data_IF_704574229095
#
_entry.id   IF_704574229095
#
_cell.length_a   1.000
_cell.length_b   1.000
_cell.length_c   1.000
_cell.angle_alpha   90.00
_cell.angle_beta   90.00
_cell.angle_gamma   90.00
#
_symmetry.space_group_name_H-M   'P 1'
#
loop_
_entity.id
_entity.type
_entity.pdbx_description
1 polymer ?
#
# COMPACT_ATOMS: atom_id res chain seq x y z
N UNK A 1 -41.47 24.04 5.92
CA UNK A 1 -41.40 22.20 6.69
C UNK A 1 -40.15 21.87 5.18
N UNK A 2 -39.12 21.99 5.46
CA UNK A 2 -37.88 21.48 4.47
C UNK A 2 -37.50 20.11 5.71
N UNK A 3 -37.91 19.43 4.65
CA UNK A 3 -37.17 17.86 5.21
C UNK A 3 -35.80 17.95 5.89
N UNK A 4 -35.62 17.09 6.74
CA UNK A 4 -34.22 16.94 7.19
C UNK A 4 -33.75 16.20 6.46
N UNK A 5 -32.18 16.38 5.52
CA UNK A 5 -31.21 15.91 4.80
C UNK A 5 -31.28 14.86 5.18
N UNK A 6 -31.39 12.98 5.20
CA UNK A 6 -31.48 11.82 5.21
C UNK A 6 -30.03 11.96 5.23
N UNK A 7 -29.44 12.03 5.96
CA UNK A 7 -27.73 11.77 5.93
C UNK A 7 -27.26 10.42 5.29
N UNK A 8 -27.08 11.02 4.27
CA UNK A 8 -26.30 9.80 2.98
C UNK A 8 -25.16 9.37 3.59
N UNK A 9 -25.23 8.27 4.39
CA UNK A 9 -24.22 6.97 4.52
C UNK A 9 -22.59 7.12 4.03
N UNK A 10 -21.54 7.80 3.82
CA UNK A 10 -20.22 7.51 3.24
C UNK A 10 -20.36 5.89 2.94
N UNK A 11 -20.32 5.90 1.41
CA UNK A 11 -19.74 4.70 0.78
C UNK A 11 -18.69 4.14 1.50
N UNK A 12 -17.54 5.21 1.90
CA UNK A 12 -16.45 4.52 1.98
C UNK A 12 -15.68 5.18 3.65
N UNK A 13 -14.19 5.00 3.82
CA UNK A 13 -13.85 5.53 4.91
C UNK A 13 -13.38 6.37 4.33
N UNK A 14 -12.67 7.69 5.39
CA UNK A 14 -12.07 8.55 4.97
C UNK A 14 -10.90 9.14 6.15
N UNK A 15 -9.83 8.57 5.27
CA UNK A 15 -8.67 9.50 6.49
C UNK A 15 -7.84 10.57 5.56
N UNK A 16 -6.77 11.24 6.87
CA UNK A 16 -5.45 12.02 6.47
C UNK A 16 -4.17 11.38 6.43
N UNK A 17 -3.54 11.61 5.40
CA UNK A 17 -2.05 10.88 5.06
C UNK A 17 -1.07 12.08 5.14
N UNK A 18 0.14 12.16 5.09
CA UNK A 18 1.21 12.99 5.31
C UNK A 18 1.98 12.64 3.67
N UNK A 19 2.38 13.21 3.21
CA UNK A 19 3.27 12.88 1.82
C UNK A 19 4.43 13.85 1.70
N UNK A 20 5.48 12.89 1.95
CA UNK A 20 7.16 13.89 1.78
C UNK A 20 7.70 13.44 0.64
N UNK A 21 8.26 14.14 0.48
CA UNK A 21 8.95 14.02 -0.85
C UNK A 21 9.82 15.08 -0.77
N UNK A 22 11.27 14.30 -2.14
CA UNK A 22 12.34 14.60 -2.15
C UNK A 22 13.14 14.29 -3.01
N UNK A 23 14.00 15.57 -4.22
CA UNK A 23 14.38 15.24 -5.29
C UNK A 23 15.74 14.81 -5.33
N UNK A 24 16.12 13.47 -5.83
CA UNK A 24 17.67 13.20 -5.69
C UNK A 24 18.39 12.79 -6.53
N UNK A 25 19.39 13.68 -7.45
CA UNK A 25 20.09 13.99 -8.62
C UNK A 25 21.67 13.17 -8.17
N UNK A 26 22.05 12.90 -7.29
CA UNK A 26 23.31 12.63 -6.60
C UNK A 26 22.81 11.12 -5.95
N UNK A 27 22.00 10.33 -5.98
CA UNK A 27 21.72 8.61 -5.49
C UNK A 27 21.93 7.90 -7.06
N UNK A 28 22.75 6.79 -6.16
CA UNK A 28 22.21 5.50 -7.51
C UNK A 28 20.70 4.77 -6.78
N UNK A 29 20.58 3.88 -8.01
CA UNK A 29 18.95 3.22 -8.07
C UNK A 29 19.34 2.06 -6.74
N UNK A 30 20.21 1.44 -6.55
CA UNK A 30 20.99 0.61 -5.03
C UNK A 30 20.26 1.70 -4.40
N UNK A 31 21.12 2.43 -4.14
CA UNK A 31 21.11 3.36 -2.88
C UNK A 31 19.57 3.82 -2.51
N UNK A 32 18.61 4.52 -3.34
CA UNK A 32 17.52 4.66 -3.53
C UNK A 32 16.38 3.61 -3.50
N UNK A 33 16.63 2.18 -4.10
CA UNK A 33 15.90 1.66 -3.49
C UNK A 33 16.06 0.60 -2.08
N UNK A 34 17.45 0.93 -1.38
CA UNK A 34 17.71 0.45 -0.22
C UNK A 34 16.83 1.95 1.13
N UNK A 35 17.12 2.91 0.33
CA UNK A 35 16.44 3.95 1.53
C UNK A 35 14.77 3.63 1.42
N UNK A 36 13.86 2.95 -0.29
CA UNK A 36 12.87 2.90 -0.26
C UNK A 36 12.05 1.28 0.88
N UNK A 37 12.93 0.70 0.99
CA UNK A 37 12.89 -0.56 1.94
C UNK A 37 12.90 -0.51 3.48
N UNK A 38 14.00 0.72 3.38
CA UNK A 38 14.34 1.35 5.02
C UNK A 38 12.93 1.81 5.58
N UNK A 39 11.96 2.76 4.67
CA UNK A 39 10.93 3.60 4.86
C UNK A 39 9.42 2.37 5.08
N UNK A 40 9.58 1.71 4.43
CA UNK A 40 8.66 0.61 3.86
C UNK A 40 8.38 -0.39 5.17
N UNK A 41 9.35 -1.23 5.57
CA UNK A 41 10.17 -1.51 7.01
C UNK A 41 9.98 -0.89 8.16
N UNK A 42 10.32 0.53 8.03
CA UNK A 42 9.60 1.34 9.02
C UNK A 42 8.15 1.42 9.64
N UNK A 43 7.39 1.02 8.56
CA UNK A 43 5.77 1.31 8.21
C UNK A 43 5.63 2.50 7.84
N UNK A 44 5.72 3.24 6.94
CA UNK A 44 5.61 3.97 5.72
C UNK A 44 4.39 3.61 5.16
N UNK A 45 3.52 4.26 4.56
CA UNK A 45 1.94 3.74 4.39
C UNK A 45 2.21 2.96 2.68
N UNK A 46 2.73 3.97 1.69
CA UNK A 46 3.42 3.46 0.69
C UNK A 46 4.72 4.83 0.11
N UNK A 47 5.42 3.75 -0.36
CA UNK A 47 7.29 4.48 -1.11
C UNK A 47 7.06 4.07 -2.47
N UNK A 48 7.24 5.34 -3.19
CA UNK A 48 7.72 5.41 -5.09
C UNK A 48 8.22 5.95 -5.25
N UNK A 49 9.34 6.10 -6.86
CA UNK A 49 9.88 6.96 -7.22
C UNK A 49 9.56 7.37 -8.53
N UNK A 50 9.69 8.75 -8.59
CA UNK A 50 9.39 9.19 -9.88
C UNK A 50 10.83 9.85 -11.25
N UNK A 51 10.81 9.63 -12.41
CA UNK A 51 11.85 9.84 -13.05
C UNK A 51 12.01 11.21 -13.56
N UNK A 52 13.00 12.16 -13.23
CA UNK A 52 12.56 13.20 -13.69
C UNK A 52 14.09 14.10 -14.15
N UNK A 53 13.85 15.12 -14.42
CA UNK A 53 14.71 15.74 -15.33
C UNK A 53 15.25 17.10 -14.29
N UNK A 54 16.18 17.05 -14.11
CA UNK A 54 16.89 18.41 -12.94
C UNK A 54 17.39 19.68 -13.84
N UNK A 55 18.04 20.53 -12.76
CA UNK A 55 18.73 21.42 -13.73
C UNK A 55 20.00 21.54 -14.21
N UNK A 56 20.50 21.40 -14.78
CA UNK A 56 21.55 21.07 -15.88
C UNK A 56 21.27 19.78 -16.65
N UNK A 57 20.44 19.51 -17.21
CA UNK A 57 19.94 18.53 -17.91
C UNK A 57 20.33 17.02 -17.38
N UNK A 58 20.68 17.17 -15.52
CA UNK A 58 20.67 15.57 -14.86
C UNK A 58 19.65 14.77 -14.55
N UNK A 59 19.43 13.63 -14.74
CA UNK A 59 18.61 12.46 -14.55
C UNK A 59 18.26 12.35 -13.25
N UNK A 60 17.29 12.60 -12.40
CA UNK A 60 17.01 12.34 -11.21
C UNK A 60 15.89 11.85 -11.00
N UNK A 61 15.48 11.36 -9.56
CA UNK A 61 14.54 10.57 -8.92
C UNK A 61 13.40 11.73 -8.06
N UNK A 62 12.30 11.89 -7.78
CA UNK A 62 11.23 12.14 -6.81
C UNK A 62 11.20 11.09 -5.85
N UNK A 63 11.62 10.90 -4.72
CA UNK A 63 11.01 9.84 -3.94
C UNK A 63 10.01 10.94 -3.10
N UNK A 64 8.96 9.32 -3.13
CA UNK A 64 7.81 9.72 -2.48
C UNK A 64 7.32 9.01 -1.52
N UNK A 65 7.32 9.28 -0.14
CA UNK A 65 6.20 8.47 1.16
C UNK A 65 5.54 9.35 1.17
N UNK A 66 4.80 7.89 1.65
CA UNK A 66 3.17 8.58 1.79
C UNK A 66 3.42 8.27 3.82
N UNK A 67 2.80 8.48 4.74
CA UNK A 67 2.75 7.84 5.99
C UNK A 67 1.71 8.75 6.88
N UNK A 68 1.01 8.17 8.15
CA UNK A 68 0.47 8.44 9.00
C UNK A 68 0.20 10.46 9.14
N UNK A 69 -0.97 10.86 9.05
CA UNK A 69 -0.89 12.79 9.03
C UNK A 69 -0.76 12.83 10.74
N UNK A 70 0.45 12.63 11.44
CA UNK A 70 0.75 13.10 12.90
C UNK A 70 2.17 12.81 13.13
N UNK A 71 3.02 14.35 13.69
CA UNK A 71 3.89 14.86 13.78
C UNK A 71 4.95 13.51 14.24
N UNK A 72 4.44 12.87 14.81
CA UNK A 72 5.30 11.71 15.51
C UNK A 72 6.07 10.55 14.44
N UNK A 73 4.88 10.22 13.32
CA UNK A 73 4.80 9.48 12.70
C UNK A 73 5.99 10.56 11.27
N UNK A 74 5.49 11.75 11.04
CA UNK A 74 6.01 12.80 9.95
C UNK A 74 7.62 12.99 10.29
N UNK A 75 7.79 13.11 11.72
CA UNK A 75 9.19 13.26 12.17
C UNK A 75 10.36 12.17 11.97
N UNK A 76 9.62 10.85 11.99
CA UNK A 76 10.36 9.70 12.09
C UNK A 76 10.93 9.48 10.49
N UNK A 77 9.97 9.48 9.60
CA UNK A 77 10.25 9.45 7.80
C UNK A 77 11.07 10.47 7.67
N UNK A 78 11.29 11.59 8.00
CA UNK A 78 12.24 12.94 7.56
C UNK A 78 13.36 12.38 8.35
N UNK A 79 13.34 12.37 9.51
CA UNK A 79 14.94 11.81 10.16
C UNK A 79 15.48 10.58 9.07
N UNK A 80 14.49 9.11 8.84
CA UNK A 80 15.23 8.06 7.97
C UNK A 80 15.34 8.76 6.86
N UNK A 81 14.50 9.61 6.16
CA UNK A 81 15.05 9.97 4.30
C UNK A 81 16.24 10.72 5.07
N UNK A 82 16.64 11.51 5.96
CA UNK A 82 17.39 12.69 5.99
C UNK A 82 18.89 11.88 6.25
N UNK A 83 18.83 10.64 7.07
CA UNK A 83 19.62 10.02 7.48
C UNK A 83 20.27 8.74 6.39
N UNK A 84 19.16 8.38 5.23
CA UNK A 84 19.81 7.50 4.62
C UNK A 84 19.74 7.88 2.82
N UNK A 85 19.66 9.65 2.90
CA UNK A 85 19.59 10.02 1.53
C UNK A 85 20.87 10.92 1.56
N UNK A 86 20.73 11.89 0.09
CA UNK A 86 21.67 12.96 -0.24
C UNK A 86 20.77 13.77 -0.42
N UNK A 87 19.44 14.00 -0.06
CA UNK A 87 18.71 15.13 0.39
C UNK A 87 18.92 16.05 1.56
N UNK A 88 19.05 17.67 1.02
CA UNK A 88 19.25 18.47 2.08
C UNK A 88 17.81 19.29 2.36
N UNK A 89 17.01 18.81 2.00
CA UNK A 89 15.20 19.50 1.79
C UNK A 89 14.31 18.58 1.62
N UNK A 90 12.91 18.80 2.46
CA UNK A 90 12.07 17.40 1.71
C UNK A 90 10.73 18.49 2.50
N UNK A 91 9.82 18.22 0.68
CA UNK A 91 8.93 18.84 1.22
C UNK A 91 7.51 18.17 1.61
N UNK A 92 6.73 18.56 2.61
CA UNK A 92 5.79 18.02 3.54
C UNK A 92 4.22 18.74 3.27
N UNK A 93 4.07 17.70 2.52
CA UNK A 93 2.27 17.89 2.29
C UNK A 93 1.78 17.18 3.27
N UNK A 94 0.78 17.55 4.20
CA UNK A 94 0.05 16.93 5.54
C UNK A 94 -1.64 17.23 5.35
N UNK A 95 -2.42 16.37 5.90
CA UNK A 95 -3.83 16.63 5.53
C UNK A 95 -4.15 16.21 4.14
N UNK A 96 -3.31 15.47 3.42
CA UNK A 96 -4.15 14.84 2.20
C UNK A 96 -5.13 13.70 3.11
N UNK A 97 -6.33 14.43 2.17
CA UNK A 97 -7.52 13.35 2.32
C UNK A 97 -7.32 12.26 1.28
N UNK A 98 -7.82 11.23 2.06
CA UNK A 98 -7.82 10.09 1.27
C UNK A 98 -9.31 9.12 1.61
N UNK A 99 -9.67 8.83 0.48
CA UNK A 99 -11.30 7.59 0.66
C UNK A 99 -9.95 6.28 0.98
N UNK A 100 -10.69 5.25 1.40
CA UNK A 100 -10.16 3.84 1.49
C UNK A 100 -11.60 3.19 1.86
N UNK A 101 -11.66 2.32 1.05
CA UNK A 101 -12.68 0.78 0.96
C UNK A 101 -12.43 0.03 2.49
N UNK A 102 -13.29 -0.16 3.04
CA UNK A 102 -13.10 -1.27 3.67
C UNK A 102 -12.39 -2.39 4.14
N UNK A 103 -11.39 -3.14 4.62
CA UNK A 103 -10.12 -3.98 4.35
C UNK A 103 -10.33 -5.22 4.99
N UNK A 104 -10.22 -5.97 4.50
CA UNK A 104 -10.30 -7.39 5.35
C UNK A 104 -9.38 -8.17 4.68
N UNK A 105 -8.79 -9.71 5.96
CA UNK A 105 -7.49 -10.90 5.68
C UNK A 105 -8.42 -11.58 6.00
N UNK A 106 -8.56 -12.59 4.71
CA UNK A 106 -8.93 -13.82 4.51
C UNK A 106 -8.00 -14.56 4.86
N UNK A 107 -7.48 -15.55 5.60
CA UNK A 107 -6.09 -17.22 5.25
C UNK A 107 -7.24 -17.82 4.90
N UNK A 108 -7.19 -18.30 3.56
CA UNK A 108 -7.70 -19.36 2.83
C UNK A 108 -6.88 -20.67 2.31
N UNK A 109 -7.02 -21.88 3.02
CA UNK A 109 -5.99 -23.32 2.31
C UNK A 109 -6.16 -23.19 0.94
N UNK A 110 -5.69 -23.73 0.24
CA UNK A 110 -5.39 -24.29 -1.17
C UNK A 110 -4.84 -25.47 -1.37
N UNK A 111 -5.32 -26.03 -2.68
CA UNK A 111 -5.13 -27.16 -2.93
C UNK A 111 -3.68 -28.13 -2.89
N UNK A 112 -2.53 -27.35 -2.97
CA UNK A 112 -1.26 -26.96 -3.55
C UNK A 112 -0.58 -26.97 -1.92
N UNK A 113 -0.91 -26.61 -0.80
CA UNK A 113 0.05 -25.99 0.15
C UNK A 113 -0.44 -25.89 1.79
N UNK A 114 0.30 -26.84 2.58
CA UNK A 114 -0.52 -26.77 3.82
C UNK A 114 -0.44 -25.42 4.57
N UNK A 115 0.70 -24.49 3.86
CA UNK A 115 0.52 -23.04 4.37
C UNK A 115 -0.82 -22.67 3.42
N UNK A 116 -1.75 -21.57 4.11
CA UNK A 116 -2.98 -20.91 4.23
C UNK A 116 -2.17 -19.59 2.76
N UNK A 117 -3.04 -18.98 2.07
CA UNK A 117 -2.84 -17.97 0.97
C UNK A 117 -3.70 -17.07 1.85
N UNK A 118 -3.21 -15.77 2.15
CA UNK A 118 -3.72 -14.50 2.71
C UNK A 118 -4.16 -13.62 1.80
N UNK A 119 -5.96 -13.53 2.07
CA UNK A 119 -6.75 -12.84 0.32
C UNK A 119 -6.87 -11.69 0.92
N UNK A 120 -6.54 -10.49 0.61
CA UNK A 120 -6.94 -8.75 0.87
C UNK A 120 -8.47 -9.02 -0.29
N UNK A 121 -9.59 -8.37 0.76
CA UNK A 121 -11.00 -8.37 0.38
C UNK A 121 -11.22 -7.16 0.68
N UNK A 122 -12.15 -6.30 -0.50
CA UNK A 122 -12.38 -4.75 0.14
C UNK A 122 -13.49 -5.03 -0.48
N UNK A 123 -14.64 -3.90 0.37
CA UNK A 123 -15.94 -3.85 0.15
C UNK A 123 -16.15 -2.28 0.56
N UNK A 124 -17.70 -1.77 -0.01
CA UNK A 124 -18.29 -0.54 1.03
C UNK A 124 -18.63 -0.31 2.23
N UNK A 125 -18.62 0.93 2.84
CA UNK A 125 -18.91 0.62 4.32
C UNK A 125 -20.70 -0.01 4.46
N UNK A 126 -21.49 0.33 3.18
CA UNK A 126 -22.63 -0.16 3.46
C UNK A 126 -23.34 -1.48 2.48
N UNK A 127 -22.33 -2.04 2.54
CA UNK A 127 -22.75 -3.42 1.56
C UNK A 127 -21.52 -4.51 1.65
N UNK A 128 -21.97 -5.81 2.00
CA UNK A 128 -21.07 -6.79 2.30
C UNK A 128 -20.45 -7.12 0.79
N UNK A 129 -20.70 -6.93 -0.56
CA UNK A 129 -20.61 -6.85 -1.98
C UNK A 129 -19.21 -6.71 -1.84
N UNK A 130 -17.85 -7.67 -2.71
CA UNK A 130 -16.75 -7.85 -2.74
C UNK A 130 -16.44 -6.50 -3.70
N UNK A 131 -16.17 -5.13 -3.28
CA UNK A 131 -15.43 -4.47 -4.33
C UNK A 131 -14.33 -5.52 -5.00
N UNK A 132 -13.44 -5.56 -4.46
CA UNK A 132 -12.07 -6.21 -4.73
C UNK A 132 -11.64 -7.58 -3.81
N UNK A 133 -10.73 -8.78 -4.40
CA UNK A 133 -10.50 -9.87 -3.66
C UNK A 133 -8.96 -10.31 -4.34
N UNK A 134 -7.62 -9.59 -3.53
CA UNK A 134 -6.81 -9.88 -3.79
C UNK A 134 -5.72 -11.38 -3.67
N UNK A 135 -5.06 -12.37 -3.93
CA UNK A 135 -4.24 -12.92 -3.34
C UNK A 135 -2.94 -12.25 -3.03
N UNK A 136 -2.11 -12.17 -1.45
CA UNK A 136 -1.03 -12.07 -1.26
C UNK A 136 -0.02 -12.43 -2.22
N UNK A 137 1.03 -11.94 -3.15
CA UNK A 137 1.55 -11.85 -3.89
C UNK A 137 2.67 -13.45 -3.63
N UNK A 138 3.45 -12.19 -2.53
CA UNK A 138 4.10 -13.54 -2.06
C UNK A 138 4.25 -14.71 -1.05
N UNK A 139 3.24 -15.15 -0.99
CA UNK A 139 1.93 -16.04 -0.32
C UNK A 139 2.42 -17.38 -1.70
N UNK A 140 1.91 -16.90 -2.54
CA UNK A 140 1.52 -17.39 -4.02
C UNK A 140 2.89 -17.79 -4.24
N UNK A 141 3.52 -16.87 -4.56
CA UNK A 141 5.25 -17.05 -4.87
C UNK A 141 6.07 -18.25 -4.32
N UNK A 142 5.67 -18.06 -3.14
CA UNK A 142 6.01 -19.15 -2.26
C UNK A 142 5.80 -20.61 -2.72
N UNK A 143 4.52 -20.89 -2.38
CA UNK A 143 3.82 -22.01 -2.85
C UNK A 143 4.09 -22.37 -4.30
N UNK A 144 4.29 -21.17 -5.60
CA UNK A 144 4.76 -21.62 -6.57
C UNK A 144 6.25 -22.21 -6.52
N UNK A 145 6.88 -21.56 -5.81
CA UNK A 145 8.74 -21.99 -5.54
C UNK A 145 8.70 -23.61 -5.03
N UNK A 146 8.04 -23.90 -3.64
CA UNK A 146 7.36 -25.14 -2.83
C UNK A 146 6.96 -26.11 -3.78
N UNK A 147 5.87 -26.21 -4.89
CA UNK A 147 5.45 -26.71 -5.88
C UNK A 147 5.44 -26.74 -7.00
N UNK A 148 6.05 -25.92 -7.86
CA UNK A 148 5.89 -25.53 -9.55
C UNK A 148 4.49 -25.13 -9.86
N UNK A 149 3.41 -24.57 -9.02
CA UNK A 149 2.14 -24.76 -9.64
C UNK A 149 2.34 -22.86 -9.78
N UNK A 150 1.72 -22.72 -11.01
CA UNK A 150 1.90 -21.62 -12.00
C UNK A 150 1.06 -20.50 -10.15
N UNK A 151 1.73 -19.29 -10.72
CA UNK A 151 1.26 -18.21 -9.61
C UNK A 151 -0.21 -17.80 -9.61
N UNK A 152 0.18 -17.77 -10.88
CA UNK A 152 -1.54 -16.87 -11.17
C UNK A 152 -2.75 -18.38 -10.88
N UNK A 153 -2.09 -19.44 -10.75
CA UNK A 153 -3.48 -20.53 -10.25
C UNK A 153 -3.11 -20.44 -9.32
N UNK A 154 -2.41 -20.47 -8.21
CA UNK A 154 -2.68 -20.54 -7.04
C UNK A 154 -3.96 -19.21 -5.99
N UNK A 155 -3.11 -18.12 -7.08
CA UNK A 155 -3.74 -16.66 -6.91
C UNK A 155 -5.42 -16.86 -7.35
N UNK A 156 -5.55 -17.55 -8.11
CA UNK A 156 -7.01 -17.49 -8.47
C UNK A 156 -8.06 -18.60 -7.42
N UNK A 157 -7.33 -19.67 -7.43
CA UNK A 157 -7.98 -20.69 -6.20
C UNK A 157 -7.84 -19.86 -5.08
N UNK A 158 -7.28 -19.54 -4.47
CA UNK A 158 -7.03 -18.69 -3.19
C UNK A 158 -7.93 -17.64 -3.37
N UNK A 159 -8.72 -17.07 -4.52
CA UNK A 159 -9.76 -15.67 -4.40
C UNK A 159 -10.77 -16.57 -4.38
N UNK A 160 -10.69 -17.87 -4.82
CA UNK A 160 -12.15 -18.37 -5.06
C UNK A 160 -12.73 -19.09 -3.76
N UNK A 161 -11.37 -19.32 -3.23
CA UNK A 161 -12.06 -20.08 -1.41
C UNK A 161 -12.52 -19.04 -0.79
N UNK A 162 -11.44 -17.60 -0.70
CA UNK A 162 -11.85 -16.57 -0.11
C UNK A 162 -13.39 -16.07 -0.15
N UNK A 163 -13.55 -15.99 -1.48
CA UNK A 163 -15.02 -15.38 -1.67
C UNK A 163 -16.11 -16.76 -1.53
N UNK A 164 -16.10 -17.72 -1.33
CA UNK A 164 -17.07 -18.74 -0.84
C UNK A 164 -16.80 -18.49 0.45
N UNK A 165 -15.84 -18.75 1.24
CA UNK A 165 -15.85 -17.88 2.93
C UNK A 165 -16.04 -16.89 2.80
N UNK A 166 -16.22 -15.71 2.54
CA UNK A 166 -16.91 -14.66 2.46
C UNK A 166 -18.34 -14.58 2.43
N UNK A 167 -18.66 -15.48 1.54
CA UNK A 167 -20.53 -15.67 1.46
C UNK A 167 -21.21 -16.49 2.36
N UNK A 168 -20.65 -17.00 2.85
CA UNK A 168 -20.59 -18.28 4.11
C UNK A 168 -20.31 -17.61 5.37
N UNK A 169 -20.35 -16.06 6.01
CA UNK A 169 -20.14 -15.83 6.83
C UNK A 169 -21.58 -15.01 7.59
#
# INVERSE_FOLDING_TARGET
MTSPDQGQIALWDTDQVAKLEANMDDITGEHLSCVMEILMNNGALDVWATPIIMKKGRPAHTLHCLCHDNEASMDKFIKLIFHHSTTLGIRIYPSIHRAKLERFMLRVDTAHSEHPVKVKISKFKTSDEIVSAKAEFDDCKRIMLETGVPVNVVAEEAVHAAKQQWHDR
#
